data_IF_004572466681
#
_entry.id   IF_004572466681
#
_cell.length_a   1.000
_cell.length_b   1.000
_cell.length_c   1.000
_cell.angle_alpha   90.00
_cell.angle_beta   90.00
_cell.angle_gamma   90.00
#
_symmetry.space_group_name_H-M   'P 1'
#
loop_
_entity.id
_entity.type
_entity.pdbx_description
1 polymer ?
#
# COMPACT_ATOMS: atom_id res chain seq x y z
N UNK A 1 1.50 31.66 -1.51
CA UNK A 1 -0.09 31.56 -1.99
C UNK A 1 0.12 31.24 -3.52
N UNK A 2 -1.00 30.32 -3.84
CA UNK A 2 -0.93 30.15 -5.35
C UNK A 2 -2.56 30.63 -5.38
N UNK A 3 -2.19 31.07 -6.94
CA UNK A 3 -4.19 31.88 -7.41
C UNK A 3 -4.47 30.41 -8.55
N UNK A 4 -5.41 30.55 -8.60
CA UNK A 4 -6.27 29.94 -9.76
C UNK A 4 -7.64 30.92 -9.77
N UNK A 5 -7.32 31.51 -10.85
CA UNK A 5 -8.80 32.82 -11.11
C UNK A 5 -8.29 33.77 -9.65
N UNK A 6 -9.33 33.97 -9.01
CA UNK A 6 -9.66 34.85 -7.90
C UNK A 6 -9.13 34.48 -6.75
N UNK A 7 -8.98 33.11 -6.85
CA UNK A 7 -9.35 32.31 -4.96
C UNK A 7 -7.76 31.98 -4.89
N UNK A 8 -7.21 32.29 -3.59
CA UNK A 8 -6.02 31.91 -3.12
C UNK A 8 -6.52 31.14 -2.55
N UNK A 9 -5.17 29.89 -2.51
CA UNK A 9 -4.87 28.80 -2.71
C UNK A 9 -3.83 28.83 -1.84
N UNK A 10 -3.67 28.07 -0.73
CA UNK A 10 -2.94 27.64 -0.08
C UNK A 10 -1.45 26.68 -1.24
N UNK A 11 -0.54 27.11 -1.21
CA UNK A 11 0.65 25.94 -2.20
C UNK A 11 0.33 24.53 -1.73
N UNK A 12 1.14 23.71 -2.30
CA UNK A 12 0.81 21.99 -1.87
C UNK A 12 1.79 21.96 -0.31
N UNK A 13 3.03 22.84 -0.22
CA UNK A 13 3.94 22.77 0.82
C UNK A 13 2.93 23.14 1.69
N UNK A 14 2.70 24.26 2.05
CA UNK A 14 1.69 25.34 3.22
C UNK A 14 0.58 23.91 3.49
N UNK A 15 0.10 23.53 2.09
CA UNK A 15 -0.76 22.74 2.55
C UNK A 15 -0.76 20.95 3.15
N UNK A 16 0.31 20.64 3.18
CA UNK A 16 1.20 19.45 3.51
C UNK A 16 1.50 20.09 5.42
N UNK A 17 2.08 21.39 5.32
CA UNK A 17 2.15 21.35 6.92
C UNK A 17 1.05 21.77 7.80
N UNK A 18 0.06 22.27 7.07
CA UNK A 18 -1.52 22.71 7.88
C UNK A 18 -2.03 21.34 7.93
N UNK A 19 -1.86 20.12 6.99
CA UNK A 19 -2.63 18.73 7.27
C UNK A 19 -1.66 18.45 8.33
N UNK A 20 -0.22 18.48 8.74
CA UNK A 20 0.72 18.00 9.75
C UNK A 20 -0.41 18.55 11.29
N UNK A 21 -0.62 19.58 10.92
CA UNK A 21 -0.66 20.66 12.38
C UNK A 21 -2.04 20.34 12.79
N UNK A 22 -3.29 19.82 12.17
CA UNK A 22 -4.95 19.85 12.35
C UNK A 22 -5.09 18.65 12.66
N UNK A 23 -4.99 17.22 11.53
CA UNK A 23 -5.20 16.14 11.58
C UNK A 23 -4.45 15.28 12.78
N UNK A 24 -5.44 14.28 13.23
CA UNK A 24 -4.31 12.83 13.81
C UNK A 24 -3.61 12.47 12.52
N UNK A 25 -2.01 11.54 13.59
CA UNK A 25 -1.38 11.90 13.01
C UNK A 25 -1.55 10.73 11.78
N UNK A 26 -2.07 9.36 11.75
CA UNK A 26 -2.31 8.88 10.59
C UNK A 26 -2.68 9.05 9.33
N UNK A 27 -3.72 10.47 10.00
CA UNK A 27 -4.65 10.86 8.75
C UNK A 27 -3.90 11.94 8.26
N UNK A 28 -2.65 12.42 8.93
CA UNK A 28 -2.10 13.40 8.60
C UNK A 28 -1.13 12.83 7.47
N UNK A 29 0.01 11.65 7.81
CA UNK A 29 0.76 11.04 6.76
C UNK A 29 0.07 10.30 5.53
N UNK A 30 -1.09 9.70 5.84
CA UNK A 30 -2.06 9.29 4.57
C UNK A 30 -2.31 10.54 3.56
N UNK A 31 -2.93 11.55 4.02
CA UNK A 31 -3.15 12.78 3.18
C UNK A 31 -2.07 13.12 2.90
N UNK A 32 -0.71 13.64 3.69
CA UNK A 32 0.58 14.59 2.77
C UNK A 32 0.92 13.06 1.75
N UNK A 33 1.16 11.88 1.87
CA UNK A 33 1.73 10.92 1.26
C UNK A 33 0.97 10.85 -0.08
N UNK A 34 -0.50 11.08 -0.17
CA UNK A 34 -1.20 11.70 -1.13
C UNK A 34 -1.25 12.53 -2.21
N UNK A 35 -1.09 13.62 -1.00
CA UNK A 35 -0.26 15.28 -1.55
C UNK A 35 0.64 15.44 -2.23
N UNK A 36 1.75 14.76 -1.91
CA UNK A 36 3.18 14.71 -2.33
C UNK A 36 3.51 13.71 -3.71
N UNK A 37 2.46 12.42 -3.60
CA UNK A 37 2.06 11.84 -4.79
C UNK A 37 1.81 12.64 -6.07
N UNK A 38 0.74 13.34 -5.73
CA UNK A 38 0.23 13.97 -6.68
C UNK A 38 0.95 15.10 -7.40
N UNK A 39 1.24 16.14 -6.50
CA UNK A 39 1.69 17.20 -6.76
C UNK A 39 3.49 16.94 -7.04
N UNK A 40 4.10 15.88 -6.83
CA UNK A 40 5.69 15.32 -7.02
C UNK A 40 6.64 16.31 -5.89
N UNK A 41 6.08 16.61 -4.71
CA UNK A 41 6.75 17.01 -3.36
C UNK A 41 7.68 16.39 -3.00
N UNK A 42 8.70 16.72 -2.61
CA UNK A 42 9.70 16.08 -2.28
C UNK A 42 9.11 16.26 -0.51
N UNK A 43 9.55 15.28 0.00
CA UNK A 43 9.26 14.79 1.99
C UNK A 43 10.34 16.30 2.13
N UNK A 44 11.50 16.01 1.90
CA UNK A 44 12.37 16.82 2.31
C UNK A 44 12.16 18.71 2.61
N UNK A 45 11.40 19.13 1.34
CA UNK A 45 10.60 20.21 1.36
C UNK A 45 9.82 20.86 1.96
N UNK A 46 8.90 19.80 2.36
CA UNK A 46 7.91 19.90 3.74
C UNK A 46 8.22 19.87 4.98
N UNK A 47 9.29 18.85 5.02
CA UNK A 47 10.49 18.95 6.25
C UNK A 47 11.07 20.72 6.36
N UNK A 48 11.64 20.95 5.50
CA UNK A 48 12.06 22.25 5.38
C UNK A 48 11.09 23.19 5.74
N UNK A 49 9.81 23.11 4.95
CA UNK A 49 8.94 24.33 5.06
C UNK A 49 8.10 24.00 6.78
N UNK A 50 8.34 22.81 7.49
CA UNK A 50 7.61 22.75 9.02
C UNK A 50 8.79 23.55 9.65
N UNK A 51 9.71 22.94 9.46
CA UNK A 51 11.54 23.55 10.25
C UNK A 51 10.92 25.73 10.19
N UNK A 52 10.54 26.14 9.14
CA UNK A 52 10.13 27.55 9.06
C UNK A 52 8.99 27.96 10.10
N UNK A 53 8.13 27.18 10.79
CA UNK A 53 6.92 27.89 10.84
C UNK A 53 7.13 27.45 13.10
N UNK A 54 8.36 28.12 13.10
CA UNK A 54 8.17 27.92 14.75
C UNK A 54 7.00 28.95 15.69
N UNK A 55 6.61 28.22 16.42
CA UNK A 55 6.08 28.68 17.77
C UNK A 55 4.61 28.52 16.72
N UNK A 56 3.91 27.83 15.77
CA UNK A 56 2.63 27.66 15.47
C UNK A 56 1.82 26.49 16.32
N UNK A 57 0.71 26.47 16.95
CA UNK A 57 -0.21 25.63 17.88
C UNK A 57 0.08 24.20 16.26
N UNK A 58 0.65 22.71 16.79
CA UNK A 58 0.68 21.58 16.32
C UNK A 58 1.76 21.35 16.09
N UNK A 59 2.77 22.54 15.59
CA UNK A 59 4.37 22.32 14.70
C UNK A 59 5.17 21.32 15.35
N UNK A 60 5.05 21.05 16.74
CA UNK A 60 6.02 19.58 16.85
C UNK A 60 5.50 18.48 16.60
N UNK A 61 3.79 18.21 16.80
CA UNK A 61 3.23 17.04 16.10
C UNK A 61 3.67 16.76 14.47
N UNK A 62 2.98 18.15 13.86
CA UNK A 62 3.24 18.36 12.29
C UNK A 62 5.17 17.84 12.16
N UNK A 63 6.07 17.58 12.69
CA UNK A 63 7.11 17.17 12.71
C UNK A 63 7.50 16.03 12.79
N UNK A 64 6.65 15.67 13.98
CA UNK A 64 6.56 14.06 13.81
C UNK A 64 6.00 13.08 12.54
N UNK A 65 4.93 13.79 12.46
CA UNK A 65 4.08 13.69 11.47
C UNK A 65 4.76 13.17 9.92
N UNK A 66 5.71 14.51 9.93
CA UNK A 66 6.12 14.91 8.51
C UNK A 66 7.24 13.29 8.54
N UNK A 67 7.84 13.32 9.62
CA UNK A 67 9.08 12.52 9.61
C UNK A 67 8.54 10.94 9.29
N UNK A 68 7.24 10.29 9.23
CA UNK A 68 6.25 9.64 8.84
C UNK A 68 6.55 9.07 7.24
N UNK A 69 6.34 10.77 6.41
CA UNK A 69 5.85 10.33 4.88
C UNK A 69 6.46 9.60 4.06
N UNK A 70 6.12 8.93 3.66
CA UNK A 70 6.40 8.52 2.66
C UNK A 70 5.25 8.18 0.84
N UNK A 71 5.48 9.02 0.32
CA UNK A 71 4.62 9.28 -0.87
C UNK A 71 4.75 8.00 -1.96
N UNK A 72 5.29 6.86 -1.60
CA UNK A 72 5.29 5.40 -2.14
C UNK A 72 3.53 4.53 -2.02
N UNK A 73 3.53 5.00 -0.40
CA UNK A 73 1.75 4.49 -0.65
C UNK A 73 0.79 5.38 -1.02
N UNK A 74 0.42 4.31 -2.14
CA UNK A 74 -1.01 4.89 -3.09
C UNK A 74 -2.25 4.77 -2.38
N UNK A 75 -2.67 4.16 -1.22
CA UNK A 75 -3.96 4.43 -0.48
C UNK A 75 -3.48 4.41 0.93
N UNK A 76 -4.47 5.62 1.89
CA UNK A 76 -4.41 5.45 2.89
C UNK A 76 -4.31 3.94 3.97
N UNK A 77 -4.66 2.87 2.92
CA UNK A 77 -4.78 1.76 3.45
C UNK A 77 -3.43 1.08 3.85
N UNK A 78 -2.71 1.08 2.95
CA UNK A 78 -1.17 0.92 2.37
C UNK A 78 -0.59 1.87 3.61
N UNK A 79 -0.47 3.42 3.88
CA UNK A 79 -0.01 4.20 4.89
C UNK A 79 -0.29 3.68 6.04
N UNK A 80 -1.46 2.92 6.66
CA UNK A 80 -2.00 2.36 7.97
C UNK A 80 -1.04 0.94 7.99
N UNK A 81 -1.21 0.46 6.63
CA UNK A 81 -0.24 -1.28 7.30
C UNK A 81 1.76 -0.67 7.32
N UNK A 82 2.28 0.44 6.31
CA UNK A 82 3.60 0.78 6.61
C UNK A 82 3.49 1.30 8.19
N UNK A 83 2.58 1.79 9.02
CA UNK A 83 2.65 2.15 9.90
C UNK A 83 2.55 1.59 10.90
N UNK A 84 1.63 0.37 10.81
CA UNK A 84 1.47 -0.41 11.72
C UNK A 84 2.71 -1.51 11.77
N UNK A 85 3.76 -1.50 10.28
CA UNK A 85 4.52 -2.67 10.64
C UNK A 85 5.83 -1.79 11.66
N UNK A 86 6.16 -1.18 11.19
CA UNK A 86 7.14 0.23 11.66
C UNK A 86 6.92 0.03 13.17
N UNK A 87 5.74 0.92 13.70
CA UNK A 87 5.27 0.72 15.04
C UNK A 87 5.55 -0.52 16.16
N UNK A 88 5.76 -1.15 15.17
CA UNK A 88 5.64 -3.14 15.72
C UNK A 88 7.05 -3.21 15.85
N UNK A 89 8.18 -3.01 15.37
CA UNK A 89 9.68 -2.25 15.56
C UNK A 89 9.86 -3.55 14.45
N UNK A 90 8.91 -3.61 12.87
CA UNK A 90 10.18 -3.83 11.95
C UNK A 90 10.86 -3.32 10.84
N UNK A 91 12.43 -3.13 10.48
CA UNK A 91 12.77 -2.63 9.54
C UNK A 91 11.69 -1.34 8.77
N UNK A 92 11.80 -0.51 8.21
CA UNK A 92 11.03 0.24 7.42
C UNK A 92 11.33 -0.48 6.04
N UNK A 93 10.06 -1.17 5.75
CA UNK A 93 9.71 -1.76 4.39
C UNK A 93 10.08 -0.86 3.10
N UNK A 94 10.12 -1.34 1.84
CA UNK A 94 10.59 -0.43 0.66
C UNK A 94 8.84 -0.37 0.08
N UNK A 95 8.07 0.74 -0.23
CA UNK A 95 6.87 0.62 -0.91
C UNK A 95 7.21 0.40 -2.22
N UNK A 96 6.29 0.12 -3.61
CA UNK A 96 6.13 0.07 -4.31
C UNK A 96 7.07 -0.60 -4.98
N UNK A 97 7.79 -1.71 -4.39
CA UNK A 97 8.86 -2.35 -4.82
C UNK A 97 9.21 -3.62 -6.17
N UNK A 98 9.74 -2.99 -7.22
CA UNK A 98 9.81 -4.10 -8.07
C UNK A 98 10.52 -5.40 -8.04
N UNK A 99 9.49 -5.85 -8.80
CA UNK A 99 10.25 -7.42 -8.23
C UNK A 99 9.85 -8.07 -9.64
N UNK A 100 11.10 -8.57 -10.10
CA UNK A 100 11.56 -9.03 -11.32
C UNK A 100 11.60 -10.37 -11.38
N UNK A 101 11.76 -11.08 -12.45
CA UNK A 101 11.94 -12.51 -13.07
C UNK A 101 13.52 -12.49 -13.19
N UNK A 102 13.74 -13.84 -13.33
CA UNK A 102 14.87 -14.46 -13.31
C UNK A 102 15.49 -13.86 -14.70
N UNK A 103 14.84 -13.35 -15.71
CA UNK A 103 15.04 -13.21 -17.04
C UNK A 103 14.61 -11.30 -17.47
N UNK A 104 14.77 -10.80 -15.97
CA UNK A 104 14.52 -9.55 -15.76
C UNK A 104 13.14 -8.85 -15.93
N UNK A 105 12.11 -9.39 -16.37
CA UNK A 105 11.09 -9.34 -16.93
C UNK A 105 10.04 -8.49 -15.56
N UNK A 106 9.27 -7.67 -15.45
CA UNK A 106 8.97 -6.62 -14.15
C UNK A 106 7.64 -8.11 -14.17
N UNK A 107 7.03 -9.01 -12.90
CA UNK A 107 6.27 -9.46 -12.35
C UNK A 107 5.01 -8.57 -11.86
N UNK A 108 5.17 -7.45 -11.19
CA UNK A 108 4.58 -6.23 -10.14
C UNK A 108 5.14 -5.67 -9.45
N UNK A 109 4.77 -4.50 -8.81
CA UNK A 109 5.28 -3.65 -7.73
C UNK A 109 4.51 -4.15 -6.34
N UNK A 110 4.91 -4.60 -5.03
CA UNK A 110 4.59 -4.88 -4.09
C UNK A 110 4.20 -3.54 -3.07
N UNK A 111 3.35 -3.37 -2.27
CA UNK A 111 2.50 -2.42 -2.15
C UNK A 111 3.99 -1.79 -0.64
N UNK A 112 4.21 -3.18 0.02
CA UNK A 112 5.54 -3.26 0.71
C UNK A 112 6.38 -4.04 1.00
N UNK A 113 7.75 -4.22 0.51
CA UNK A 113 8.29 -5.39 0.42
C UNK A 113 9.83 -5.11 1.39
N UNK A 114 10.32 -6.44 2.29
CA UNK A 114 11.34 -6.66 2.52
C UNK A 114 12.10 -7.40 1.74
N UNK A 115 13.17 -6.58 0.74
CA UNK A 115 13.48 -7.92 -0.02
C UNK A 115 14.76 -8.77 0.61
N UNK A 116 15.59 -8.48 1.44
CA UNK A 116 16.43 -9.30 1.76
C UNK A 116 15.94 -10.32 2.83
N UNK A 117 14.84 -10.21 3.15
CA UNK A 117 14.04 -11.36 3.87
C UNK A 117 12.92 -11.76 2.98
N UNK A 118 12.83 -11.74 1.54
CA UNK A 118 12.18 -12.14 0.73
C UNK A 118 10.29 -12.23 1.00
N UNK A 119 10.06 -10.78 1.80
CA UNK A 119 8.41 -10.61 1.89
C UNK A 119 7.89 -9.69 1.46
N UNK A 120 6.66 -9.98 0.60
CA UNK A 120 5.60 -8.77 -0.01
C UNK A 120 4.73 -9.08 1.26
N UNK A 121 4.17 -7.63 1.40
CA UNK A 121 3.05 -7.15 1.73
C UNK A 121 1.95 -6.41 1.09
N UNK A 122 0.75 -7.04 0.58
CA UNK A 122 -0.11 -6.56 -0.34
C UNK A 122 -1.14 -5.93 0.14
N UNK A 123 -1.73 -4.84 0.58
CA UNK A 123 -3.28 -4.28 0.73
C UNK A 123 -4.26 -4.49 -0.48
N UNK A 124 -4.80 -5.89 0.21
CA UNK A 124 -5.94 -5.74 -0.98
C UNK A 124 -7.74 -4.90 -0.91
N UNK A 125 -7.41 -4.32 -1.85
CA UNK A 125 -8.52 -3.61 -1.79
C UNK A 125 -10.24 -4.44 -2.08
N UNK A 126 -11.17 -3.15 -2.03
CA UNK A 126 -12.93 -3.97 -2.81
C UNK A 126 -12.14 -4.40 -4.21
N UNK A 127 -12.53 -5.94 -4.25
CA UNK A 127 -12.00 -6.79 -5.54
C UNK A 127 -12.84 -5.55 -6.77
N UNK A 128 -11.66 -5.63 -7.83
CA UNK A 128 -12.29 -5.91 -9.25
C UNK A 128 -13.06 -7.15 -9.42
N UNK A 129 -14.23 -6.97 -9.83
CA UNK A 129 -14.81 -8.00 -10.31
C UNK A 129 -14.39 -8.58 -11.86
N UNK A 130 -13.15 -7.87 -11.98
CA UNK A 130 -13.40 -8.08 -13.76
C UNK A 130 -12.57 -9.56 -13.43
N UNK A 131 -12.96 -11.08 -14.19
CA UNK A 131 -12.47 -11.85 -14.32
C UNK A 131 -10.97 -11.89 -15.41
N UNK A 132 -10.45 -10.85 -15.89
CA UNK A 132 -8.60 -10.62 -16.66
C UNK A 132 -7.74 -10.53 -15.36
N UNK A 133 -8.47 -8.97 -14.95
CA UNK A 133 -7.36 -8.67 -13.59
C UNK A 133 -7.35 -9.82 -12.59
N UNK A 134 -8.24 -10.24 -12.28
CA UNK A 134 -8.06 -11.24 -11.03
C UNK A 134 -7.11 -12.38 -12.07
N UNK A 135 -7.06 -13.04 -13.03
CA UNK A 135 -5.80 -13.91 -13.60
C UNK A 135 -5.00 -13.50 -13.79
N UNK A 136 -4.86 -12.11 -13.89
CA UNK A 136 -3.02 -11.79 -14.00
C UNK A 136 -3.08 -11.71 -12.33
N UNK A 137 -3.68 -11.03 -11.41
CA UNK A 137 -3.42 -11.14 -10.27
C UNK A 137 -2.66 -12.71 -9.78
N UNK A 138 -3.27 -13.73 -9.90
CA UNK A 138 -3.29 -14.62 -9.47
C UNK A 138 -1.90 -15.25 -10.19
N UNK A 139 -1.77 -14.72 -11.51
CA UNK A 139 -0.14 -14.92 -12.03
C UNK A 139 0.69 -14.82 -11.51
N UNK A 140 0.54 -13.26 -11.04
CA UNK A 140 1.79 -12.40 -10.27
C UNK A 140 2.24 -13.25 -8.98
N UNK A 141 1.20 -13.78 -8.46
CA UNK A 141 1.40 -14.20 -6.67
C UNK A 141 1.98 -15.31 -7.00
N UNK A 142 1.35 -15.85 -7.87
CA UNK A 142 2.33 -17.70 -8.06
C UNK A 142 3.50 -17.51 -8.36
N UNK A 143 4.25 -16.36 -9.24
CA UNK A 143 5.26 -16.08 -9.62
C UNK A 143 6.30 -15.86 -8.32
N UNK A 144 5.62 -14.89 -7.83
CA UNK A 144 5.64 -13.98 -6.59
C UNK A 144 6.68 -15.65 -5.81
N UNK A 145 5.87 -16.62 -5.23
CA UNK A 145 5.95 -17.64 -4.82
C UNK A 145 7.24 -18.76 -5.41
N UNK A 146 6.84 -18.79 -6.38
CA UNK A 146 7.74 -19.75 -7.26
C UNK A 146 9.33 -19.47 -7.46
N UNK A 147 9.78 -17.67 -6.91
CA UNK A 147 11.03 -16.58 -7.33
C UNK A 147 10.99 -17.01 -5.25
N UNK A 148 10.09 -17.41 -4.49
CA UNK A 148 10.65 -17.95 -2.77
C UNK A 148 10.37 -16.40 -2.17
N UNK A 149 9.25 -15.60 -2.87
CA UNK A 149 8.42 -14.81 -2.04
C UNK A 149 7.85 -14.97 -1.30
N UNK A 150 7.76 -15.06 0.44
CA UNK A 150 6.25 -15.15 1.05
C UNK A 150 5.51 -13.44 0.61
N UNK A 151 4.40 -14.37 0.28
CA UNK A 151 3.57 -13.25 -0.27
C UNK A 151 1.99 -12.84 1.41
N UNK A 152 2.30 -11.84 2.05
CA UNK A 152 1.30 -11.97 2.74
C UNK A 152 0.28 -10.66 2.00
N UNK A 153 -0.67 -11.06 2.37
CA UNK A 153 -2.37 -10.36 2.00
C UNK A 153 -2.77 -10.24 2.99
N UNK A 154 -3.25 -8.40 2.95
CA UNK A 154 -4.15 -7.86 4.34
C UNK A 154 -5.16 -7.53 3.38
N UNK A 155 -6.35 -7.78 4.35
CA UNK A 155 -7.63 -7.34 4.10
C UNK A 155 -8.35 -6.06 4.70
N UNK A 156 -9.56 -5.88 4.67
CA UNK A 156 -10.30 -4.29 5.05
C UNK A 156 -10.99 -5.12 6.27
N UNK A 157 -10.82 -6.75 6.63
CA UNK A 157 -11.17 -7.59 7.34
C UNK A 157 -10.38 -7.82 8.62
N UNK A 158 -8.81 -7.69 8.22
CA UNK A 158 -7.64 -8.16 8.85
C UNK A 158 -7.52 -7.15 9.89
N UNK A 159 -7.60 -7.00 10.96
CA UNK A 159 -6.96 -6.18 12.22
C UNK A 159 -5.79 -6.29 12.54
N UNK A 160 -5.57 -5.44 13.48
CA UNK A 160 -3.93 -5.39 13.99
C UNK A 160 -3.45 -6.65 13.97
N UNK A 161 -3.62 -7.02 15.19
CA UNK A 161 -3.43 -8.51 15.85
C UNK A 161 -3.19 -9.43 14.67
N UNK A 162 -4.08 -9.65 13.49
CA UNK A 162 -4.19 -10.72 12.34
C UNK A 162 -2.95 -10.19 11.56
N UNK A 163 -2.66 -8.82 11.22
CA UNK A 163 -1.73 -8.84 10.73
C UNK A 163 -0.20 -8.87 11.09
N UNK A 164 -0.21 -8.83 12.10
CA UNK A 164 1.18 -9.03 13.07
C UNK A 164 1.38 -10.02 13.46
N UNK A 165 0.44 -11.58 13.00
CA UNK A 165 0.82 -12.63 13.33
C UNK A 165 0.86 -13.37 12.19
N UNK A 166 0.97 -12.58 10.75
CA UNK A 166 1.21 -12.99 9.72
C UNK A 166 2.55 -13.05 9.33
N UNK A 167 2.84 -12.08 10.54
CA UNK A 167 4.30 -11.86 9.80
C UNK A 167 5.32 -12.52 10.98
N UNK A 168 6.70 -12.81 10.32
CA UNK A 168 7.40 -13.20 11.02
C UNK A 168 8.29 -12.71 12.51
N UNK A 169 8.40 -12.74 13.69
CA UNK A 169 8.75 -11.55 14.78
C UNK A 169 9.99 -11.10 14.25
N UNK A 170 10.33 -9.77 14.61
CA UNK A 170 11.19 -8.69 14.49
C UNK A 170 12.48 -9.43 15.13
N UNK A 171 13.32 -9.07 14.18
CA UNK A 171 14.44 -9.56 14.16
C UNK A 171 14.90 -11.50 14.82
N UNK A 172 12.95 -12.43 13.78
CA UNK A 172 13.98 -13.23 13.51
C UNK A 172 14.49 -13.68 12.30
N UNK A 173 15.32 -15.02 11.92
CA UNK A 173 15.82 -15.18 10.76
C UNK A 173 14.63 -16.26 10.39
N UNK A 174 13.94 -15.25 9.04
CA UNK A 174 13.19 -15.44 8.17
C UNK A 174 13.51 -17.23 7.70
N UNK A 175 13.08 -18.18 8.26
CA UNK A 175 12.68 -20.12 7.50
C UNK A 175 11.75 -20.00 6.53
N UNK A 176 12.00 -19.71 5.35
CA UNK A 176 10.68 -19.89 4.16
C UNK A 176 9.34 -20.26 4.70
N UNK A 177 8.67 -18.92 5.39
CA UNK A 177 7.20 -19.50 5.90
C UNK A 177 6.52 -19.39 4.51
N UNK A 178 5.86 -20.17 4.16
CA UNK A 178 4.74 -20.10 3.04
C UNK A 178 3.50 -19.99 3.52
N UNK A 179 3.17 -18.62 4.11
CA UNK A 179 2.42 -18.38 5.17
C UNK A 179 1.21 -17.52 3.53
N UNK A 180 0.55 -18.01 2.74
CA UNK A 180 -0.40 -17.87 2.28
C UNK A 180 -1.38 -18.14 2.78
N UNK A 181 -2.13 -16.61 3.57
CA UNK A 181 -3.35 -17.16 4.25
C UNK A 181 -4.63 -16.53 2.95
N UNK A 182 -5.00 -18.26 2.83
CA UNK A 182 -6.07 -17.84 1.30
C UNK A 182 -7.10 -17.62 2.43
N UNK A 183 -7.17 -16.72 2.89
CA UNK A 183 -9.07 -16.49 3.71
C UNK A 183 -9.96 -16.25 2.76
N UNK A 184 -10.59 -16.56 2.72
CA UNK A 184 -11.96 -16.36 1.83
C UNK A 184 -12.53 -16.61 0.55
N UNK A 185 -11.87 -17.18 -0.08
CA UNK A 185 -12.27 -18.06 -1.64
C UNK A 185 -13.31 -19.12 -1.78
N UNK A 186 -13.55 -19.78 -1.27
CA UNK A 186 -14.49 -21.32 -0.99
C UNK A 186 -15.79 -21.17 -1.38
N UNK A 187 -16.54 -19.68 -1.66
CA UNK A 187 -17.87 -20.20 -1.58
C UNK A 187 -18.60 -18.97 -2.67
N UNK A 188 -17.87 -18.77 -3.81
CA UNK A 188 -18.83 -17.94 -5.28
C UNK A 188 -18.26 -18.66 -6.64
N UNK A 189 -17.59 -19.94 -6.25
CA UNK A 189 -17.23 -20.43 -7.67
C UNK A 189 -18.32 -21.69 -7.26
N UNK A 190 -19.25 -21.71 -7.68
CA UNK A 190 -20.46 -22.66 -8.10
C UNK A 190 -21.54 -21.86 -8.37
N UNK A 191 -21.47 -20.85 -9.78
CA UNK A 191 -22.51 -20.68 -11.10
C UNK A 191 -22.01 -20.40 -12.06
N UNK A 192 -20.96 -20.33 -12.32
CA UNK A 192 -20.24 -19.82 -13.93
C UNK A 192 -20.23 -20.87 -14.86
N UNK A 193 -20.53 -21.78 -14.10
CA UNK A 193 -20.36 -23.23 -15.46
C UNK A 193 -21.38 -23.87 -15.94
N UNK A 194 -22.77 -23.02 -16.30
CA UNK A 194 -23.75 -23.68 -16.79
C UNK A 194 -24.16 -21.81 -17.79
N UNK A 195 -23.58 -21.89 -18.33
CA UNK A 195 -24.37 -20.88 -20.00
C UNK A 195 -22.96 -20.82 -20.72
N UNK A 196 -22.85 -22.20 -21.38
CA UNK A 196 -22.18 -22.00 -22.43
C UNK A 196 -21.68 -23.75 -22.99
N UNK A 197 -22.80 -23.63 -23.58
CA UNK A 197 -23.30 -24.98 -24.12
C UNK A 197 -24.64 -25.68 -24.60
N UNK A 198 -25.18 -24.89 -25.55
CA UNK A 198 -26.73 -24.91 -26.58
C UNK A 198 -26.80 -23.50 -26.86
N UNK A 199 -26.27 -23.17 -28.05
CA UNK A 199 -26.41 -22.35 -29.35
C UNK A 199 -25.28 -22.94 -30.27
N UNK A 200 -25.94 -23.89 -30.75
CA UNK A 200 -25.32 -24.74 -32.49
C UNK A 200 -25.86 -25.74 -32.69
N UNK A 201 -27.57 -25.74 -33.30
CA UNK A 201 -28.18 -26.61 -33.77
C UNK A 201 -29.46 -26.05 -34.55
N UNK A 202 -28.88 -25.24 -35.64
CA UNK A 202 -30.25 -25.01 -36.86
C UNK A 202 -29.29 -24.26 -38.07
N UNK A 203 -29.24 -24.86 -39.37
CA UNK A 203 -30.31 -25.24 -40.29
C UNK A 203 -30.65 -26.54 -40.69
N UNK A 204 -32.26 -26.63 -40.83
CA UNK A 204 -32.67 -26.76 -42.16
C UNK A 204 -33.92 -27.85 -42.20
#
# INVERSE_FOLDING_TARGET
MCLIGDIRLTNPLRTAVDLACRLPEDAAVAAIDALARATRLKVADIELAAQRYTGRKGIKQACASIALVDPGAESPQETWLRLLVVRAGYPPPQTQHPIYNEYGALIGEADLAWPELKIVMEYEGLHHTDPDVLRKDIARIDAMIEMGWTVIRVTCRDGEANVLASLPRPGARVRNVAAVKLGFWRHHVTNATRISCAASRSPH
#
